data_IF_352324422378
#
_entry.id   IF_352324422378
#
_cell.length_a   1.000
_cell.length_b   1.000
_cell.length_c   1.000
_cell.angle_alpha   90.00
_cell.angle_beta   90.00
_cell.angle_gamma   90.00
#
_symmetry.space_group_name_H-M   'P 1'
#
loop_
_entity.id
_entity.type
_entity.pdbx_description
1 polymer ?
#
# COMPACT_ATOMS: atom_id res chain seq x y z
N UNK A 1 -3.54 -3.59 -13.98
CA UNK A 1 -2.51 -3.97 -14.70
C UNK A 1 -1.21 -3.66 -14.72
N UNK A 2 -0.52 -4.46 -14.18
CA UNK A 2 0.96 -4.78 -14.10
C UNK A 2 2.21 -4.32 -15.28
N UNK A 3 2.93 -3.12 -14.80
CA UNK A 3 3.90 -2.38 -15.18
C UNK A 3 5.28 -2.17 -15.02
N UNK A 4 6.60 -2.69 -15.89
CA UNK A 4 7.74 -2.71 -15.11
C UNK A 4 7.90 -0.89 -15.58
N UNK A 5 8.78 -0.07 -14.62
CA UNK A 5 9.00 0.87 -14.84
C UNK A 5 10.47 1.31 -14.87
N UNK A 6 11.20 1.99 -15.93
CA UNK A 6 12.47 2.17 -15.85
C UNK A 6 12.83 3.26 -14.60
N UNK A 7 13.94 3.17 -14.28
CA UNK A 7 14.52 3.81 -13.16
C UNK A 7 14.42 5.02 -13.30
N UNK A 8 14.41 5.72 -14.87
CA UNK A 8 14.67 7.07 -15.02
C UNK A 8 13.27 7.55 -14.95
N UNK A 9 12.52 6.80 -15.24
CA UNK A 9 10.69 7.30 -15.08
C UNK A 9 10.30 7.59 -13.93
N UNK A 10 10.91 6.83 -12.73
CA UNK A 10 10.33 6.54 -11.32
C UNK A 10 9.53 7.99 -10.89
N UNK A 11 10.97 9.13 -10.77
CA UNK A 11 10.77 10.06 -10.11
C UNK A 11 9.11 11.35 -10.96
N UNK A 12 9.32 10.93 -11.90
CA UNK A 12 8.02 11.20 -12.91
C UNK A 12 7.08 10.84 -12.54
N UNK A 13 6.69 9.49 -12.16
CA UNK A 13 5.65 8.81 -12.11
C UNK A 13 5.05 8.95 -11.05
N UNK A 14 6.09 9.05 -9.71
CA UNK A 14 5.49 9.40 -8.10
C UNK A 14 5.01 10.82 -8.42
N UNK A 15 5.68 11.40 -8.89
CA UNK A 15 5.51 13.17 -8.73
C UNK A 15 3.75 13.20 -9.33
N UNK A 16 3.56 12.67 -10.34
CA UNK A 16 2.00 12.62 -10.83
C UNK A 16 1.39 11.99 -9.98
N UNK A 17 1.93 11.00 -9.20
CA UNK A 17 0.72 10.01 -9.08
C UNK A 17 0.12 11.48 -7.52
N UNK A 18 1.25 12.22 -6.57
CA UNK A 18 1.75 12.80 -5.70
C UNK A 18 0.30 14.27 -6.14
N UNK A 19 0.59 14.65 -7.60
CA UNK A 19 -0.14 15.71 -7.57
C UNK A 19 -1.81 15.33 -7.77
N UNK A 20 -1.53 14.13 -8.29
CA UNK A 20 -3.13 13.58 -8.43
C UNK A 20 -4.08 13.23 -7.35
N UNK A 21 -3.34 12.61 -6.47
CA UNK A 21 -3.70 12.20 -4.95
C UNK A 21 -3.91 13.29 -3.63
N UNK A 22 -2.81 13.94 -3.36
CA UNK A 22 -2.68 14.69 -2.67
C UNK A 22 -1.88 13.64 -1.65
N UNK A 23 -2.10 12.54 -1.73
CA UNK A 23 -1.87 12.08 -0.45
C UNK A 23 -1.08 10.45 -0.84
N UNK A 24 0.29 9.94 -0.50
CA UNK A 24 1.20 8.44 -0.61
C UNK A 24 1.65 8.38 0.71
N UNK A 25 1.73 7.01 0.64
CA UNK A 25 1.81 5.64 1.78
C UNK A 25 2.98 5.40 1.60
N UNK A 26 3.95 5.03 2.40
CA UNK A 26 5.20 4.10 2.35
C UNK A 26 4.56 2.43 3.19
N UNK A 27 4.59 1.23 2.73
CA UNK A 27 4.51 0.54 3.56
C UNK A 27 5.59 -0.11 3.56
N UNK A 28 6.13 -0.46 4.75
CA UNK A 28 7.69 -0.80 5.63
C UNK A 28 7.39 -2.20 6.76
N UNK A 29 7.99 -3.07 6.32
CA UNK A 29 8.18 -4.27 6.94
C UNK A 29 9.93 -4.18 7.62
N UNK A 30 9.54 -3.81 9.39
CA UNK A 30 10.61 -4.11 10.28
C UNK A 30 11.71 -4.94 10.35
N UNK A 31 10.79 -6.20 9.79
CA UNK A 31 12.07 -7.21 9.93
C UNK A 31 13.13 -7.23 8.77
N UNK A 32 13.17 -6.49 7.85
CA UNK A 32 13.81 -6.46 6.38
C UNK A 32 15.02 -5.49 6.45
N UNK A 33 15.08 -4.16 7.20
CA UNK A 33 16.06 -3.52 8.02
C UNK A 33 15.46 -2.27 8.30
N UNK A 34 15.24 -2.26 9.59
CA UNK A 34 14.25 -0.89 10.17
C UNK A 34 15.59 0.20 10.53
N UNK A 35 16.38 0.44 10.51
CA UNK A 35 17.77 0.67 10.98
C UNK A 35 17.87 2.11 10.00
N UNK A 36 17.39 2.17 8.76
CA UNK A 36 17.44 2.90 7.07
C UNK A 36 15.98 4.31 8.24
N UNK A 37 15.08 3.89 8.20
CA UNK A 37 14.21 4.86 8.48
C UNK A 37 14.58 5.51 9.72
N UNK A 38 15.41 5.25 10.90
CA UNK A 38 16.19 5.52 11.88
C UNK A 38 17.32 6.30 11.60
N UNK A 39 17.73 5.65 10.63
CA UNK A 39 19.11 6.68 10.72
C UNK A 39 19.33 7.81 9.35
N UNK A 40 18.27 7.93 8.45
CA UNK A 40 18.15 8.88 7.72
C UNK A 40 16.58 9.88 8.23
N UNK A 41 16.09 9.92 9.31
CA UNK A 41 15.42 10.52 9.90
C UNK A 41 13.76 11.34 9.25
N UNK A 42 13.65 10.03 8.48
CA UNK A 42 12.62 10.32 8.32
C UNK A 42 11.36 10.70 8.85
N UNK A 43 10.74 11.87 8.88
CA UNK A 43 9.27 12.35 9.21
C UNK A 43 8.18 12.11 8.70
N UNK A 44 7.05 11.19 9.05
CA UNK A 44 6.12 10.67 8.84
C UNK A 44 4.83 11.64 9.39
N UNK A 45 3.87 11.81 8.36
CA UNK A 45 2.54 12.38 9.23
C UNK A 45 1.88 11.72 10.14
N UNK A 46 1.51 10.46 10.07
CA UNK A 46 1.62 9.25 10.31
C UNK A 46 2.10 7.96 10.56
N UNK A 47 2.21 7.07 11.47
CA UNK A 47 2.17 5.80 11.24
C UNK A 47 0.97 4.60 11.76
N UNK A 48 0.94 3.87 11.17
CA UNK A 48 0.06 3.02 11.78
C UNK A 48 0.35 1.55 11.16
N UNK A 49 0.05 0.63 12.26
CA UNK A 49 0.42 -0.91 12.04
C UNK A 49 -0.66 -1.71 11.32
N UNK A 50 0.26 -2.50 10.21
CA UNK A 50 -0.80 -3.06 9.63
C UNK A 50 -0.81 -4.58 10.79
N UNK A 51 -1.64 -4.86 11.80
CA UNK A 51 -2.18 -6.25 12.63
C UNK A 51 -2.78 -7.23 12.23
N UNK A 52 -1.67 -8.18 12.46
CA UNK A 52 -3.15 -9.75 12.41
C UNK A 52 -3.80 -9.55 13.41
N UNK A 53 -4.96 -9.57 13.31
CA UNK A 53 -6.68 -10.07 14.24
C UNK A 53 -6.26 -10.66 15.51
N UNK A 54 -5.16 -11.91 15.21
CA UNK A 54 -4.97 -12.97 16.00
C UNK A 54 -3.16 -12.64 16.62
N UNK A 55 -2.67 -11.69 15.88
CA UNK A 55 -1.88 -11.58 16.67
C UNK A 55 -1.89 -10.08 17.72
N UNK A 56 -1.87 -10.68 19.37
CA UNK A 56 -1.97 -10.49 20.36
C UNK A 56 -0.71 -10.37 20.98
N UNK A 57 0.04 -10.62 20.67
CA UNK A 57 1.94 -10.31 21.75
C UNK A 57 3.21 -9.41 20.67
N UNK A 58 2.69 -9.17 19.73
CA UNK A 58 3.69 -8.70 18.94
C UNK A 58 3.38 -7.57 19.00
N UNK A 59 4.92 -6.21 19.34
CA UNK A 59 4.68 -4.66 19.58
C UNK A 59 4.03 -3.73 18.28
N UNK A 60 3.91 -2.81 18.26
CA UNK A 60 3.44 -2.04 17.17
C UNK A 60 4.34 -2.25 15.89
N UNK A 61 5.79 -1.91 16.63
CA UNK A 61 7.19 -1.63 16.13
C UNK A 61 7.35 -2.55 15.18
N UNK A 62 7.30 -3.24 15.56
CA UNK A 62 7.33 -5.68 15.07
C UNK A 62 6.36 -5.63 14.13
N UNK A 63 5.82 -4.91 13.47
CA UNK A 63 4.62 -5.10 12.54
C UNK A 63 4.54 -4.50 11.39
N UNK A 64 4.09 -4.56 10.45
CA UNK A 64 4.35 -4.19 9.11
C UNK A 64 3.68 -2.62 9.49
N UNK A 65 4.48 -1.71 8.77
CA UNK A 65 3.73 -0.22 8.99
C UNK A 65 3.60 0.34 7.74
N UNK A 66 2.46 1.32 7.82
CA UNK A 66 1.82 2.09 6.52
C UNK A 66 2.01 3.58 7.21
N UNK A 67 2.67 4.18 6.38
CA UNK A 67 3.48 5.72 7.13
C UNK A 67 3.09 6.54 6.01
N UNK A 68 2.27 7.28 6.65
CA UNK A 68 1.39 8.64 5.65
C UNK A 68 2.84 9.81 5.23
N UNK A 69 3.13 9.80 4.20
CA UNK A 69 4.34 10.58 3.58
C UNK A 69 3.69 12.02 3.24
N UNK A 70 4.64 13.41 4.28
CA UNK A 70 4.28 14.31 4.18
C UNK A 70 4.20 15.10 2.58
N UNK A 71 3.39 15.74 2.39
CA UNK A 71 2.43 16.87 1.12
C UNK A 71 3.63 17.15 0.45
N UNK A 72 4.80 17.44 1.07
CA UNK A 72 6.03 18.54 0.70
C UNK A 72 6.87 17.74 -0.59
N UNK A 73 6.46 18.28 -1.94
CA UNK A 73 7.49 17.80 -2.81
C UNK A 73 8.67 16.86 -3.03
N UNK A 74 10.24 17.65 -2.06
CA UNK A 74 11.31 17.69 -1.55
C UNK A 74 11.43 16.78 -0.86
N UNK A 75 10.70 16.86 -0.08
CA UNK A 75 10.67 14.98 1.07
C UNK A 75 10.43 13.86 0.63
N UNK A 76 9.58 14.13 -0.65
CA UNK A 76 9.27 12.58 -1.32
C UNK A 76 10.26 12.70 -2.79
N UNK A 77 10.92 13.57 -3.62
CA UNK A 77 12.13 13.23 -3.94
C UNK A 77 13.27 12.79 -3.02
N UNK A 78 13.61 13.02 -2.29
CA UNK A 78 14.36 12.57 -1.26
C UNK A 78 14.02 11.33 -0.78
N UNK A 79 12.49 10.77 -0.64
CA UNK A 79 12.37 9.23 -0.22
C UNK A 79 12.69 8.62 -1.14
N UNK A 80 12.38 9.10 -2.37
CA UNK A 80 12.59 8.07 -3.71
C UNK A 80 13.85 7.76 -3.91
N UNK A 81 14.95 8.76 -3.68
CA UNK A 81 16.18 8.83 -4.01
C UNK A 81 16.92 7.75 -2.92
N UNK A 82 16.56 7.85 -1.81
CA UNK A 82 17.04 6.82 -0.52
C UNK A 82 16.39 5.43 -0.92
N UNK A 83 15.27 5.15 -1.12
CA UNK A 83 14.68 4.09 -1.54
C UNK A 83 14.74 3.19 -2.78
N UNK A 84 15.61 3.98 -4.04
CA UNK A 84 16.48 3.31 -5.30
C UNK A 84 17.95 2.73 -4.28
N UNK A 85 18.54 3.17 -3.37
CA UNK A 85 19.59 2.77 -3.45
C UNK A 85 19.53 1.50 -2.55
N UNK A 86 17.91 1.01 -2.37
CA UNK A 86 17.62 -0.75 -1.96
C UNK A 86 18.55 -0.84 -0.68
N UNK A 87 18.49 -0.10 0.47
CA UNK A 87 18.61 -0.48 2.10
C UNK A 87 17.61 -0.07 2.79
N UNK A 88 16.62 0.23 2.35
CA UNK A 88 15.25 0.28 3.14
C UNK A 88 14.17 -0.51 3.74
N UNK A 89 14.00 -0.93 4.67
CA UNK A 89 12.44 -1.91 4.70
C UNK A 89 11.21 -1.12 3.77
N UNK A 90 11.42 -0.12 3.77
CA UNK A 90 10.09 -0.58 2.30
C UNK A 90 10.04 -1.29 1.08
N UNK A 91 9.03 -1.64 1.32
CA UNK A 91 8.02 -2.87 0.36
C UNK A 91 7.60 -1.93 -0.83
N UNK A 92 6.45 -0.93 -0.61
CA UNK A 92 5.68 -0.40 -1.44
C UNK A 92 5.41 1.14 -1.15
N UNK A 93 5.47 1.78 -2.20
CA UNK A 93 4.37 3.37 -2.39
C UNK A 93 3.11 3.14 -2.72
N UNK A 94 2.11 3.53 -1.92
CA UNK A 94 1.17 3.39 -2.41
C UNK A 94 0.48 4.58 -2.21
N UNK A 95 -0.23 4.76 -3.55
CA UNK A 95 -1.23 6.33 -4.44
C UNK A 95 -2.60 6.06 -3.66
N UNK A 96 -3.79 6.43 -3.02
CA UNK A 96 -4.92 6.68 -2.90
C UNK A 96 -5.79 7.85 -2.34
N UNK A 97 -6.86 8.22 -3.03
CA UNK A 97 -7.27 9.39 -2.66
C UNK A 97 -7.98 8.87 -1.02
N UNK A 98 -7.84 7.31 -0.19
CA UNK A 98 -8.38 7.65 0.69
C UNK A 98 -7.41 7.41 2.18
N UNK A 99 -8.53 7.54 3.66
CA UNK A 99 -7.65 7.74 4.24
C UNK A 99 -7.05 6.86 4.75
N UNK A 100 -5.58 7.04 5.45
CA UNK A 100 -4.73 6.02 6.07
C UNK A 100 -5.66 4.89 7.27
N UNK A 101 -6.43 5.13 7.71
CA UNK A 101 -7.15 4.20 8.33
C UNK A 101 -8.19 3.65 7.41
N UNK A 102 -8.91 3.79 6.58
CA UNK A 102 -9.18 3.41 5.30
C UNK A 102 -8.50 1.90 4.86
N UNK A 103 -7.32 2.60 4.11
CA UNK A 103 -6.27 1.53 3.44
C UNK A 103 -5.83 0.16 4.52
N UNK A 104 -5.48 1.10 5.73
CA UNK A 104 -5.19 0.05 6.76
C UNK A 104 -6.26 -1.04 7.06
N UNK A 105 -7.13 -0.40 7.39
CA UNK A 105 -8.40 -1.89 7.58
C UNK A 105 -8.67 -2.27 5.87
N UNK A 106 -8.30 -2.06 5.08
CA UNK A 106 -8.37 -2.90 3.56
C UNK A 106 -7.58 -4.06 4.28
N UNK A 107 -6.24 -3.52 3.86
CA UNK A 107 -4.80 -4.37 4.24
C UNK A 107 -4.80 -5.46 4.85
N UNK A 108 -5.22 -5.30 6.31
CA UNK A 108 -5.96 -5.45 7.82
C UNK A 108 -6.78 -6.90 7.21
N UNK A 109 -7.83 -6.67 6.54
CA UNK A 109 -8.99 -7.36 5.94
C UNK A 109 -8.18 -8.69 5.35
N UNK A 110 -7.85 -7.72 3.89
CA UNK A 110 -7.41 -8.55 2.34
C UNK A 110 -6.28 -9.98 3.06
N UNK A 111 -5.21 -9.43 3.79
CA UNK A 111 -4.25 -10.16 4.69
C UNK A 111 -4.94 -11.92 5.04
N UNK A 112 -6.49 -11.72 5.45
CA UNK A 112 -6.86 -13.13 5.88
C UNK A 112 -7.78 -13.72 5.00
N UNK A 113 -7.02 -15.20 4.90
CA UNK A 113 -7.73 -16.18 3.92
C UNK A 113 -8.36 -16.87 4.74
N UNK A 114 -9.85 -17.61 4.98
CA UNK A 114 -10.51 -18.91 5.32
C UNK A 114 -10.16 -19.91 4.19
N UNK A 115 -9.94 -20.66 4.72
CA UNK A 115 -10.34 -22.37 3.19
C UNK A 115 -10.25 -23.41 4.62
N UNK A 116 -10.91 -24.14 4.24
CA UNK A 116 -11.88 -25.44 4.84
C UNK A 116 -11.74 -25.35 6.26
N UNK A 117 -12.11 -24.16 6.84
CA UNK A 117 -12.06 -24.28 8.31
C UNK A 117 -10.31 -23.58 8.91
N UNK A 118 -9.66 -23.49 8.52
CA UNK A 118 -8.51 -23.46 8.49
C UNK A 118 -7.85 -21.78 7.99
N UNK A 119 -7.34 -20.76 8.56
CA UNK A 119 -7.14 -19.64 8.88
C UNK A 119 -5.20 -19.29 8.18
N UNK A 120 -5.26 -18.66 6.79
CA UNK A 120 -3.54 -18.51 6.40
C UNK A 120 -3.90 -17.15 5.83
N UNK A 121 -2.26 -16.71 6.57
CA UNK A 121 -1.86 -15.33 6.19
C UNK A 121 -1.68 -14.90 4.75
N UNK A 122 -2.28 -14.25 3.96
CA UNK A 122 -1.52 -13.71 2.78
C UNK A 122 -1.29 -12.24 2.25
N UNK A 123 0.07 -12.62 2.38
CA UNK A 123 1.10 -11.43 2.53
C UNK A 123 1.20 -11.08 0.48
N UNK A 124 -0.07 -10.50 -0.04
CA UNK A 124 0.00 -10.39 -1.15
C UNK A 124 0.34 -8.54 -1.76
N UNK A 125 0.92 -8.35 0.02
CA UNK A 125 1.91 -6.86 -0.28
C UNK A 125 2.95 -7.26 -0.82
N UNK A 126 3.72 -8.32 -0.74
CA UNK A 126 4.94 -9.00 -1.59
C UNK A 126 4.75 -9.04 -2.75
N UNK A 127 5.68 -8.14 -3.71
CA UNK A 127 5.76 -8.33 -4.94
C UNK A 127 5.92 -9.56 -5.94
N UNK A 128 6.38 -10.82 -5.33
CA UNK A 128 6.57 -11.84 -5.70
C UNK A 128 4.90 -12.47 -5.82
N UNK A 129 4.58 -12.21 -4.50
CA UNK A 129 2.91 -13.47 -3.92
C UNK A 129 2.44 -12.40 -5.20
N UNK A 130 1.95 -11.14 -4.88
CA UNK A 130 1.01 -10.45 -5.72
C UNK A 130 1.19 -10.70 -7.41
N UNK A 131 2.48 -11.28 -7.63
CA UNK A 131 2.40 -11.25 -9.76
C UNK A 131 2.03 -12.84 -9.64
N UNK A 132 1.99 -13.76 -9.09
CA UNK A 132 1.44 -15.03 -9.01
C UNK A 132 -0.02 -14.95 -8.47
N UNK A 133 -0.73 -13.86 -7.85
CA UNK A 133 -1.93 -13.80 -7.93
C UNK A 133 -2.66 -13.19 -8.79
N UNK A 134 -2.21 -11.95 -9.85
CA UNK A 134 -2.70 -12.01 -10.35
C UNK A 134 -3.11 -12.95 -11.97
N UNK A 135 -2.28 -13.94 -11.57
CA UNK A 135 -1.85 -14.81 -12.89
C UNK A 135 -3.52 -15.80 -12.47
N UNK A 136 -3.69 -15.95 -10.93
CA UNK A 136 -4.74 -16.97 -10.40
C UNK A 136 -6.10 -16.76 -10.19
N UNK A 137 -6.36 -15.05 -10.31
CA UNK A 137 -7.65 -14.73 -9.99
C UNK A 137 -8.11 -14.06 -10.77
N UNK A 138 -9.51 -14.04 -10.98
CA UNK A 138 -10.16 -13.31 -12.18
C UNK A 138 -10.55 -11.90 -11.43
N UNK A 139 -10.54 -10.62 -12.45
CA UNK A 139 -10.95 -9.30 -12.42
C UNK A 139 -11.60 -8.74 -11.12
N UNK A 140 -12.72 -9.98 -10.90
CA UNK A 140 -13.62 -9.60 -9.51
C UNK A 140 -12.86 -9.76 -8.22
N UNK A 141 -12.28 -10.85 -8.11
CA UNK A 141 -11.13 -11.42 -6.72
C UNK A 141 -9.93 -10.22 -6.89
N UNK A 142 -9.40 -10.14 -8.04
CA UNK A 142 -8.16 -9.08 -8.13
C UNK A 142 -8.75 -7.78 -7.44
N UNK A 143 -10.03 -6.87 -7.93
CA UNK A 143 -10.85 -6.10 -7.37
C UNK A 143 -11.13 -6.36 -6.12
N UNK A 144 -11.27 -7.40 -5.41
CA UNK A 144 -11.58 -7.75 -3.81
C UNK A 144 -10.48 -6.99 -3.30
N UNK A 145 -9.46 -8.35 -3.40
CA UNK A 145 -8.45 -8.05 -2.54
C UNK A 145 -7.17 -6.99 -3.27
N UNK A 146 -7.12 -5.76 -3.94
CA UNK A 146 -6.68 -4.50 -4.28
C UNK A 146 -7.72 -3.54 -3.78
N UNK A 147 -8.92 -3.46 -3.42
CA UNK A 147 -10.08 -2.81 -3.10
C UNK A 147 -9.53 -1.26 -2.96
N UNK A 148 -9.03 -0.37 -1.85
CA UNK A 148 -9.23 1.27 -1.93
C UNK A 148 -7.59 1.47 -2.61
N UNK A 149 -7.08 1.05 -2.99
CA UNK A 149 -5.60 1.17 -3.19
C UNK A 149 -5.55 1.27 -4.91
N UNK A 150 -5.64 2.42 -5.76
CA UNK A 150 -5.02 2.48 -6.91
C UNK A 150 -3.48 2.23 -7.58
N UNK A 151 -2.84 3.00 -6.63
CA UNK A 151 -1.37 2.37 -7.16
C UNK A 151 -0.66 1.64 -6.41
N UNK A 152 0.06 0.39 -6.34
CA UNK A 152 0.74 -0.08 -5.68
C UNK A 152 2.30 0.36 -6.95
N UNK A 153 3.06 0.91 -6.01
CA UNK A 153 4.39 0.88 -6.47
C UNK A 153 5.64 0.01 -5.92
N UNK A 154 6.09 -1.30 -6.58
CA UNK A 154 6.69 -2.22 -5.51
C UNK A 154 8.29 -2.20 -5.48
N UNK A 155 9.01 -2.11 -4.81
CA UNK A 155 10.51 -1.47 -4.44
C UNK A 155 11.23 -2.69 -3.89
N UNK A 156 11.08 -3.73 -4.95
CA UNK A 156 11.89 -5.13 -4.80
C UNK A 156 12.81 -5.20 -6.58
N UNK A 157 14.29 -5.30 -6.77
CA UNK A 157 15.03 -5.39 -7.64
C UNK A 157 15.05 -4.94 -8.97
N UNK A 158 13.45 -4.14 -9.15
CA UNK A 158 12.66 -4.07 -10.08
C UNK A 158 11.85 -2.79 -9.92
N UNK A 159 11.08 -1.77 -10.44
CA UNK A 159 9.74 -0.68 -10.01
C UNK A 159 9.07 -1.46 -10.53
N UNK A 160 7.96 -2.38 -9.83
CA UNK A 160 6.57 -2.61 -10.58
C UNK A 160 5.30 -1.92 -10.22
N UNK A 161 4.65 -1.16 -10.83
CA UNK A 161 3.38 -0.73 -10.71
C UNK A 161 2.45 -1.75 -11.42
N UNK A 162 1.23 -1.78 -10.22
CA UNK A 162 0.49 -2.40 -10.36
C UNK A 162 -0.89 -1.07 -10.03
N UNK A 163 -1.69 -0.77 -11.35
CA UNK A 163 -2.63 0.22 -11.21
C UNK A 163 -3.98 -0.92 -11.25
N UNK A 164 -4.88 -0.21 -9.97
CA UNK A 164 -6.40 -1.02 -10.08
C UNK A 164 -7.46 0.67 -9.97
N UNK A 165 -8.15 -0.12 -10.68
CA UNK A 165 -9.41 1.06 -10.26
C UNK A 165 -10.61 0.72 -9.38
N UNK A 166 -10.78 1.18 -8.53
CA UNK A 166 -11.46 1.09 -7.61
C UNK A 166 -12.77 1.36 -7.65
N UNK A 167 -13.83 0.29 -7.29
CA UNK A 167 -15.12 -0.03 -7.76
C UNK A 167 -15.69 1.31 -6.83
N UNK A 168 -15.94 2.22 -7.58
CA UNK A 168 -16.81 3.31 -6.80
C UNK A 168 -17.91 2.48 -6.11
N UNK A 169 -17.70 2.00 -4.71
CA UNK A 169 -18.73 1.94 -4.00
C UNK A 169 -19.86 3.11 -3.77
N UNK A 170 -20.48 3.58 -4.55
CA UNK A 170 -21.50 5.09 -4.07
C UNK A 170 -22.25 4.03 -3.42
N UNK A 171 -22.09 4.02 -2.09
CA UNK A 171 -23.14 3.76 -0.79
C UNK A 171 -24.51 4.62 -1.63
N UNK A 172 -25.43 3.62 -1.78
CA UNK A 172 -26.79 3.84 -2.17
C UNK A 172 -27.58 4.55 -1.06
N UNK A 173 -27.28 5.84 -1.54
CA UNK A 173 -27.82 7.10 -0.81
C UNK A 173 -29.10 6.90 -1.71
N UNK A 174 -29.96 5.63 -0.84
CA UNK A 174 -31.75 5.77 -1.24
C UNK A 174 -32.02 7.16 -0.78
N UNK A 175 -31.94 8.21 -2.23
CA UNK A 175 -32.35 9.23 -1.77
C UNK A 175 -33.87 9.04 -1.42
N UNK A 176 -34.63 8.92 -0.74
CA UNK A 176 -36.21 9.10 -0.18
C UNK A 176 -36.30 10.39 -0.72
N UNK A 177 -36.88 10.89 -1.61
CA UNK A 177 -37.78 12.06 -1.78
C UNK A 177 -38.67 11.85 -0.44
N UNK A 178 -38.68 12.91 0.16
CA UNK A 178 -40.31 12.90 1.00
C UNK A 178 -40.68 14.28 -0.19
N UNK A 179 -42.14 13.39 -0.59
CA UNK A 179 -43.03 13.48 -1.05
C UNK A 179 -43.96 13.97 -0.59
N UNK A 180 -43.49 15.86 0.13
CA UNK A 180 -44.54 16.72 0.76
C UNK A 180 -45.98 16.93 0.11
#
# INVERSE_FOLDING_TARGET
MIKTILDEEINHTIAEQIQQFGKMYLLVDPKINDNFFFDNYFEFESIVPIRDRQDTVSQDHELLQLCAIPKQTTYIEQLIIELKNKKSAAIALIASPYSIKYIQNHINNAMFMSYNGSKYLLRFYDSHVLKHLIEILNEKQLNNLLGCIEYWYYWQNSYTQLHHKPELILSNINYHPNNG
#
